data_IF_757633334196
#
_entry.id   IF_757633334196
#
_cell.length_a   1.000
_cell.length_b   1.000
_cell.length_c   1.000
_cell.angle_alpha   90.00
_cell.angle_beta   90.00
_cell.angle_gamma   90.00
#
_symmetry.space_group_name_H-M   'P 1'
#
loop_
_entity.id
_entity.type
_entity.pdbx_description
1 polymer ?
#
# COMPACT_ATOMS: atom_id res chain seq x y z
N UNK A 1 8.72 13.69 -15.21
CA UNK A 1 9.14 13.06 -15.76
C UNK A 1 9.39 12.09 -16.33
N UNK A 2 10.36 11.94 -17.01
CA UNK A 2 10.40 11.42 -18.35
C UNK A 2 10.38 9.90 -18.37
N UNK A 3 9.82 8.85 -18.85
CA UNK A 3 9.50 7.64 -18.82
C UNK A 3 11.02 7.06 -19.38
N UNK A 4 12.33 7.25 -18.84
CA UNK A 4 13.50 6.54 -18.99
C UNK A 4 13.53 4.90 -18.76
N UNK A 5 14.56 4.35 -19.54
CA UNK A 5 15.17 2.81 -18.87
C UNK A 5 15.16 2.98 -17.60
N UNK A 6 16.03 3.54 -16.82
CA UNK A 6 15.96 3.75 -15.10
C UNK A 6 14.84 3.93 -14.23
N UNK A 7 14.47 4.94 -14.83
CA UNK A 7 12.65 4.92 -14.62
C UNK A 7 11.75 3.85 -14.11
N UNK A 8 11.80 2.63 -15.70
CA UNK A 8 11.05 1.42 -15.85
C UNK A 8 11.61 0.85 -15.03
N UNK A 9 13.15 0.37 -14.76
CA UNK A 9 13.71 -0.66 -13.67
C UNK A 9 13.08 -0.42 -12.24
N UNK A 10 12.73 0.51 -12.12
CA UNK A 10 12.22 1.09 -10.87
C UNK A 10 10.56 0.97 -10.96
N UNK A 11 10.27 0.83 -11.12
CA UNK A 11 8.75 0.92 -11.73
C UNK A 11 8.02 -0.51 -11.95
N UNK A 12 9.40 -1.44 -12.36
CA UNK A 12 8.59 -2.81 -12.81
C UNK A 12 8.38 -3.50 -11.46
N UNK A 13 7.40 -4.34 -11.37
CA UNK A 13 6.90 -5.20 -10.45
C UNK A 13 6.75 -6.60 -10.98
N UNK A 14 7.63 -7.04 -11.63
CA UNK A 14 7.86 -8.38 -12.45
C UNK A 14 8.13 -9.41 -11.29
N UNK A 15 6.97 -10.58 -10.97
CA UNK A 15 7.66 -11.04 -10.39
C UNK A 15 6.49 -11.57 -9.01
N UNK A 16 5.50 -10.04 -9.16
CA UNK A 16 4.67 -10.20 -8.04
C UNK A 16 3.52 -10.99 -8.80
N UNK A 17 2.42 -11.63 -7.60
CA UNK A 17 1.58 -11.63 -7.80
C UNK A 17 0.09 -10.99 -8.70
N UNK A 18 -0.08 -9.73 -8.03
CA UNK A 18 -0.59 -8.51 -8.62
C UNK A 18 0.56 -7.78 -8.72
N UNK A 19 0.37 -6.91 -9.79
CA UNK A 19 1.02 -5.01 -9.20
C UNK A 19 1.03 -4.78 -8.21
N UNK A 20 -0.46 -5.00 -7.90
CA UNK A 20 -1.24 -3.86 -6.50
C UNK A 20 -0.50 -4.85 -5.31
N UNK A 21 0.09 -5.97 -5.39
CA UNK A 21 0.39 -6.41 -4.04
C UNK A 21 1.83 -5.51 -3.58
N UNK A 22 2.38 -5.48 -2.80
CA UNK A 22 3.96 -5.52 -1.82
C UNK A 22 4.95 -6.37 -1.81
N UNK A 23 6.21 -5.41 -2.62
CA UNK A 23 7.18 -6.51 -1.96
C UNK A 23 7.30 -6.58 -1.08
N UNK A 24 8.60 -7.52 -0.35
CA UNK A 24 9.23 -7.92 1.15
C UNK A 24 9.62 -6.89 1.68
N UNK A 25 10.92 -5.68 1.22
CA UNK A 25 11.08 -4.46 1.32
C UNK A 25 9.78 -3.61 1.73
N UNK A 26 8.79 -3.18 0.65
CA UNK A 26 8.00 -2.41 1.12
C UNK A 26 6.81 -2.84 2.37
N UNK A 27 6.94 -4.26 2.42
CA UNK A 27 6.07 -4.66 3.53
C UNK A 27 6.36 -4.89 4.86
N UNK A 28 7.80 -4.60 4.76
CA UNK A 28 8.83 -4.49 6.13
C UNK A 28 8.46 -2.92 6.79
N UNK A 29 8.04 -2.05 5.64
CA UNK A 29 8.36 -0.79 6.31
C UNK A 29 6.64 -0.73 6.62
N UNK A 30 5.86 -1.51 6.42
CA UNK A 30 4.15 -1.08 7.01
C UNK A 30 4.16 -1.92 8.13
N UNK A 31 4.74 -3.70 8.14
CA UNK A 31 4.78 -4.29 9.23
C UNK A 31 4.53 -3.55 10.51
N UNK A 32 5.69 -2.86 10.58
CA UNK A 32 5.51 -2.22 12.47
C UNK A 32 4.50 -1.40 12.43
N UNK A 33 3.95 -1.23 12.21
CA UNK A 33 1.71 -0.25 11.66
C UNK A 33 1.23 -1.04 12.39
N UNK A 34 0.81 -2.72 11.84
CA UNK A 34 0.24 -3.59 11.95
C UNK A 34 0.09 -4.04 13.44
N UNK A 35 -1.36 -3.86 14.06
CA UNK A 35 -1.42 -4.56 15.34
C UNK A 35 -1.50 -5.86 15.70
N UNK A 36 -0.56 -5.83 16.89
CA UNK A 36 0.23 -7.03 17.31
C UNK A 36 -0.93 -8.19 17.22
N UNK A 37 -0.62 -9.38 17.75
CA UNK A 37 -1.77 -10.30 17.75
C UNK A 37 -2.12 -10.36 19.16
N UNK A 38 -3.87 -10.40 19.51
CA UNK A 38 -3.96 -9.70 20.97
C UNK A 38 -3.71 -11.36 21.74
N UNK A 39 -3.19 -10.81 23.21
CA UNK A 39 -2.90 -11.77 24.00
C UNK A 39 -4.25 -12.62 24.67
N UNK A 40 -4.59 -12.32 24.85
CA UNK A 40 -6.69 -12.65 24.97
C UNK A 40 -7.41 -12.32 24.19
N UNK A 41 -8.08 -13.88 24.38
CA UNK A 41 -9.54 -14.08 22.68
C UNK A 41 -8.98 -15.03 21.99
N UNK A 42 -9.65 -15.28 20.78
CA UNK A 42 -8.85 -16.09 19.13
C UNK A 42 -7.99 -15.83 19.03
N UNK A 43 -7.13 -16.61 18.87
CA UNK A 43 -5.90 -15.92 18.38
C UNK A 43 -6.08 -15.80 16.47
N UNK A 44 -5.54 -14.79 16.17
CA UNK A 44 -5.58 -14.17 14.81
C UNK A 44 -4.45 -15.45 13.78
N UNK A 45 -5.52 -15.92 12.98
CA UNK A 45 -5.36 -17.00 12.35
C UNK A 45 -4.62 -16.18 10.90
N UNK A 46 -5.69 -15.29 10.68
CA UNK A 46 -5.17 -14.60 9.01
C UNK A 46 -4.10 -13.83 9.29
N UNK A 47 -3.17 -13.53 8.04
CA UNK A 47 -1.97 -13.08 7.41
C UNK A 47 -2.24 -11.73 7.32
N UNK A 48 -1.80 -10.81 7.73
CA UNK A 48 -1.85 -9.26 7.39
C UNK A 48 -1.39 -8.87 6.05
N UNK A 49 -0.27 -9.57 5.77
CA UNK A 49 0.11 -8.68 4.56
C UNK A 49 -0.89 -8.94 3.93
N UNK A 50 -1.84 -10.64 3.94
CA UNK A 50 -2.73 -11.02 2.77
C UNK A 50 -4.14 -10.09 2.77
N UNK A 51 -4.28 -9.47 4.12
CA UNK A 51 -5.11 -7.91 4.04
C UNK A 51 -4.89 -7.33 3.15
N UNK A 52 -3.25 -6.55 3.68
CA UNK A 52 -2.96 -5.28 3.19
C UNK A 52 -2.90 -5.01 1.25
N UNK A 53 -2.40 -6.67 0.85
CA UNK A 53 -2.49 -6.59 -0.66
C UNK A 53 -3.93 -6.72 -1.06
N UNK A 54 -4.72 -7.42 -0.26
CA UNK A 54 -6.58 -7.71 -1.09
C UNK A 54 -6.90 -5.98 -0.81
N UNK A 55 -6.38 -5.28 0.27
CA UNK A 55 -7.09 -3.61 0.19
C UNK A 55 -6.37 -2.72 -0.86
N UNK A 56 -5.08 -3.09 -1.09
CA UNK A 56 -4.27 -2.26 -2.46
C UNK A 56 -4.48 -3.08 -3.76
N UNK A 57 -4.89 -4.09 -4.24
CA UNK A 57 -5.79 -4.96 -5.19
C UNK A 57 -7.02 -4.14 -5.40
N UNK A 58 -8.09 -3.71 -4.41
CA UNK A 58 -9.37 -3.09 -4.26
C UNK A 58 -8.95 -2.16 -4.57
N UNK A 59 -8.29 -0.85 -4.14
CA UNK A 59 -7.60 0.23 -4.03
C UNK A 59 -7.23 0.52 -6.17
N UNK A 60 -6.85 -0.03 -5.89
CA UNK A 60 -5.94 -0.18 -7.36
C UNK A 60 -6.96 -0.39 -9.06
N UNK A 61 -7.74 -1.44 -8.49
CA UNK A 61 -8.39 -1.91 -9.54
C UNK A 61 -9.66 -1.36 -9.60
N UNK A 62 -10.14 -0.99 -8.30
CA UNK A 62 -11.55 -0.43 -7.91
C UNK A 62 -12.79 -0.99 -8.00
N UNK A 63 -12.72 -2.66 -8.43
CA UNK A 63 -13.22 -3.59 -8.19
C UNK A 63 -14.36 -4.03 -6.68
N UNK A 64 -15.56 -4.47 -6.42
CA UNK A 64 -16.50 -4.59 -5.86
C UNK A 64 -15.66 -5.33 -4.90
N UNK A 65 -16.06 -5.38 -3.89
CA UNK A 65 -15.99 -6.24 -2.48
C UNK A 65 -15.95 -7.99 -2.73
N UNK A 66 -17.35 -7.96 -3.21
CA UNK A 66 -17.66 -9.45 -3.82
C UNK A 66 -16.67 -10.15 -4.95
N UNK A 67 -16.00 -9.20 -5.32
CA UNK A 67 -14.91 -9.86 -6.81
C UNK A 67 -14.04 -9.50 -6.47
N UNK A 68 -13.56 -9.50 -5.02
CA UNK A 68 -11.86 -9.52 -5.02
C UNK A 68 -11.55 -11.18 -4.91
N UNK A 69 -10.44 -11.62 -5.67
CA UNK A 69 -9.96 -13.02 -6.00
C UNK A 69 -10.20 -13.75 -5.39
N UNK A 70 -10.04 -15.09 -5.41
CA UNK A 70 -10.10 -16.24 -3.80
C UNK A 70 -8.89 -16.60 -3.56
N UNK A 71 -7.93 -15.80 -4.18
CA UNK A 71 -6.40 -16.19 -3.21
C UNK A 71 -6.93 -15.17 -2.41
N UNK A 72 -7.30 -14.00 -2.43
CA UNK A 72 -7.28 -13.57 -0.96
C UNK A 72 -8.02 -14.31 -0.18
N UNK A 73 -7.69 -13.61 1.82
CA UNK A 73 -8.66 -13.70 2.39
C UNK A 73 -10.05 -13.81 2.23
N UNK A 74 -11.16 -14.16 2.73
CA UNK A 74 -12.40 -13.73 2.27
C UNK A 74 -12.92 -12.22 2.69
N UNK A 75 -13.58 -11.88 1.48
CA UNK A 75 -13.81 -10.22 1.56
C UNK A 75 -14.46 -9.95 2.64
N UNK A 76 -15.53 -10.70 3.22
CA UNK A 76 -16.09 -10.01 4.65
C UNK A 76 -14.68 -10.01 5.77
N UNK A 77 -13.81 -10.62 5.96
CA UNK A 77 -12.58 -10.30 6.77
C UNK A 77 -11.70 -9.29 6.04
N UNK A 78 -11.66 -9.19 5.31
CA UNK A 78 -10.96 -7.94 4.83
C UNK A 78 -11.58 -6.83 4.42
N UNK A 79 -12.78 -6.32 4.62
CA UNK A 79 -13.89 -5.44 4.83
C UNK A 79 -13.78 -5.15 6.47
N UNK A 80 -13.72 -6.49 7.53
CA UNK A 80 -13.96 -5.91 8.46
C UNK A 80 -12.19 -5.28 9.35
N UNK A 81 -11.37 -5.54 8.46
CA UNK A 81 -10.32 -5.29 9.11
C UNK A 81 -9.85 -3.85 8.70
N UNK A 82 -10.45 -3.72 6.63
CA UNK A 82 -10.70 -2.04 6.31
C UNK A 82 -11.40 -1.22 7.50
N UNK A 83 -12.64 -1.62 7.74
CA UNK A 83 -13.12 -0.91 8.62
C UNK A 83 -12.42 -0.53 9.95
N UNK A 84 -12.04 -1.23 10.28
CA UNK A 84 -11.15 -1.23 11.84
C UNK A 84 -10.24 0.08 11.86
N UNK A 85 -9.45 -0.60 10.72
CA UNK A 85 -8.05 0.11 10.62
C UNK A 85 -7.87 1.79 9.91
N UNK A 86 -9.64 1.82 9.16
CA UNK A 86 -9.97 3.14 8.67
C UNK A 86 -10.12 3.99 10.16
N UNK A 87 -10.79 3.66 11.18
CA UNK A 87 -11.52 4.24 12.02
C UNK A 87 -10.23 4.65 13.33
N UNK A 88 -9.11 3.48 13.30
CA UNK A 88 -8.07 3.91 14.12
C UNK A 88 -7.01 4.36 13.45
N UNK A 89 -7.25 5.27 12.36
CA UNK A 89 -5.83 5.93 11.60
C UNK A 89 -4.40 4.74 10.84
N UNK A 90 -4.75 3.59 11.56
CA UNK A 90 -3.86 2.72 11.22
C UNK A 90 -3.63 2.52 9.56
N UNK A 91 -4.45 2.39 8.83
CA UNK A 91 -4.24 2.94 7.20
C UNK A 91 -3.61 4.58 6.74
N UNK A 92 -4.10 5.10 6.74
CA UNK A 92 -3.55 6.67 6.96
C UNK A 92 -2.06 6.49 7.39
N UNK A 93 -1.65 5.59 8.33
CA UNK A 93 -0.30 5.41 9.02
C UNK A 93 0.86 4.55 7.87
N UNK A 94 0.72 3.86 7.48
CA UNK A 94 0.86 2.72 6.65
C UNK A 94 0.94 3.20 4.88
N UNK A 95 0.19 3.93 4.71
CA UNK A 95 -0.09 4.09 3.38
C UNK A 95 0.63 5.35 3.00
N UNK A 96 0.50 6.66 3.97
CA UNK A 96 1.61 7.19 3.79
C UNK A 96 3.11 7.06 3.47
N UNK A 97 3.54 6.14 4.21
CA UNK A 97 4.90 5.75 3.42
C UNK A 97 5.01 5.27 1.58
N UNK A 98 4.18 4.24 1.30
CA UNK A 98 3.74 3.97 0.19
C UNK A 98 3.53 5.07 -1.28
N UNK A 99 3.42 6.37 -0.82
CA UNK A 99 2.99 7.57 -1.42
C UNK A 99 4.93 7.99 -1.32
N UNK A 100 5.53 7.74 -2.28
CA UNK A 100 6.86 9.20 -2.46
C UNK A 100 5.68 10.29 -2.28
N UNK A 101 5.61 10.69 -1.26
CA UNK A 101 5.12 12.48 -2.04
C UNK A 101 6.48 12.62 -2.48
N UNK A 102 5.90 13.28 -3.74
CA UNK A 102 7.16 14.25 -4.44
C UNK A 102 7.46 14.79 -3.65
N UNK A 103 8.61 15.31 -3.37
CA UNK A 103 9.02 16.50 -2.11
C UNK A 103 8.89 17.12 -3.87
N UNK A 104 8.26 18.36 -3.18
CA UNK A 104 7.74 19.65 -4.53
C UNK A 104 9.06 20.17 -4.25
N UNK A 105 10.02 19.74 -5.41
CA UNK A 105 11.32 20.20 -5.56
C UNK A 105 11.53 21.77 -6.14
N UNK A 106 11.88 22.14 -4.70
CA UNK A 106 12.12 23.99 -4.54
C UNK A 106 12.59 24.27 -6.14
N UNK A 107 11.66 25.19 -6.20
CA UNK A 107 11.42 25.61 -7.67
C UNK A 107 12.56 26.68 -7.59
N UNK A 108 13.97 26.03 -8.02
CA UNK A 108 15.28 26.67 -8.48
C UNK A 108 15.02 27.56 -9.87
N UNK A 109 14.51 28.46 -10.37
CA UNK A 109 14.49 29.02 -11.00
C UNK A 109 13.59 30.01 -11.38
N UNK A 110 13.85 31.44 -11.05
CA UNK A 110 13.72 32.69 -11.81
C UNK A 110 14.78 33.81 -11.10
N UNK A 111 15.80 33.75 -11.46
CA UNK A 111 16.40 35.09 -11.90
C UNK A 111 16.49 35.28 -13.31
N UNK A 112 15.82 36.09 -13.30
CA UNK A 112 15.78 36.84 -14.64
C UNK A 112 16.66 38.12 -14.55
N UNK A 113 17.99 38.45 -15.01
CA UNK A 113 19.02 39.23 -15.17
C UNK A 113 18.32 40.42 -16.08
N UNK A 114 18.11 41.53 -15.49
CA UNK A 114 17.84 42.64 -16.32
C UNK A 114 19.52 43.37 -16.73
N UNK A 115 19.72 43.31 -18.39
CA UNK A 115 20.67 44.83 -18.95
C UNK A 115 20.18 46.13 -18.23
#
# INVERSE_FOLDING_TARGET
MPWTEATRRHFRRDGLRYASNLTDAEWALIEPFMPAARRIGRPRITCLRAVVDAILYLASTGCQWRQLPREFPPYSTVQGYFYAWSRDGTLSGSITLLLPCPAREPDAKRAHPRA
#
